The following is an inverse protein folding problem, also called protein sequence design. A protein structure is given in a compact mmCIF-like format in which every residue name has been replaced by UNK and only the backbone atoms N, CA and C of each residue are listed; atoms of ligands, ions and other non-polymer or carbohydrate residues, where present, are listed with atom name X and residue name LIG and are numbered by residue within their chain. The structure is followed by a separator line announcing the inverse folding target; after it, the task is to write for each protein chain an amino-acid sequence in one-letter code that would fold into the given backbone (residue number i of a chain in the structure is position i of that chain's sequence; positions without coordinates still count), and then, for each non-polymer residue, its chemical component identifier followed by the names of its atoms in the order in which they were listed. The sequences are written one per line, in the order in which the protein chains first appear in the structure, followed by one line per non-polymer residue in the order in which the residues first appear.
data_IF_142699216731
#
_entry.id   IF_142699216731
#
_cell.length_a   1.000
_cell.length_b   1.000
_cell.length_c   1.000
_cell.angle_alpha   90.00
_cell.angle_beta   90.00
_cell.angle_gamma   90.00
#
_symmetry.space_group_name_H-M   'P 1'
#
loop_
_entity.id
_entity.type
_entity.pdbx_description
1 polymer ?
#
# COMPACT_ATOMS: atom_id res chain seq x y z
N UNK A 1 -12.53 -12.40 0.85
CA UNK A 1 -12.39 -10.92 1.46
C UNK A 1 -13.02 -10.39 0.29
N UNK A 2 -14.34 -10.06 -0.05
CA UNK A 2 -14.90 -9.79 -0.75
C UNK A 2 -15.04 -7.75 -0.25
N UNK A 3 -14.91 -7.60 0.69
CA UNK A 3 -15.55 -5.83 0.81
C UNK A 3 -14.17 -4.97 1.60
N UNK A 4 -12.84 -5.40 1.37
CA UNK A 4 -11.53 -4.75 1.58
C UNK A 4 -11.45 -4.34 0.00
N UNK A 5 -11.27 -3.20 -0.92
CA UNK A 5 -10.63 -3.07 -2.00
C UNK A 5 -9.05 -2.69 -1.96
N UNK A 6 -8.60 -2.87 -2.99
CA UNK A 6 -7.40 -2.93 -2.96
C UNK A 6 -6.72 -1.11 -3.14
N UNK A 7 -6.28 -0.75 -2.37
CA UNK A 7 -6.08 1.05 -2.39
C UNK A 7 -6.47 1.09 -1.07
N UNK A 8 -6.95 0.67 -0.22
CA UNK A 8 -7.46 0.79 1.28
C UNK A 8 -6.61 1.24 1.98
N UNK A 9 -7.02 1.84 3.61
CA UNK A 9 -6.04 2.36 3.92
C UNK A 9 -5.93 1.50 5.49
N UNK A 10 -4.69 1.07 6.09
CA UNK A 10 -5.37 -0.03 7.22
C UNK A 10 -3.96 0.56 8.06
N UNK A 11 -4.37 0.21 9.70
CA UNK A 11 -3.50 0.62 10.48
C UNK A 11 -3.26 -0.64 11.37
N UNK A 12 -1.62 -1.03 11.33
CA UNK A 12 -1.13 -2.43 11.89
C UNK A 12 -1.24 -2.14 13.53
N UNK A 13 -2.49 -2.46 13.73
CA UNK A 13 -1.99 -2.84 15.65
C UNK A 13 -1.07 -3.53 16.26
N UNK A 14 -0.92 -5.26 15.58
CA UNK A 14 -0.18 -5.67 16.17
C UNK A 14 0.41 -6.23 15.23
N UNK A 15 1.49 -6.43 15.75
CA UNK A 15 2.75 -7.66 14.72
C UNK A 15 2.85 -8.71 15.73
N UNK A 16 2.51 -9.91 15.60
CA UNK A 16 2.54 -11.13 16.43
C UNK A 16 3.88 -11.68 16.05
N UNK A 17 4.20 -12.14 14.69
CA UNK A 17 5.73 -12.85 14.48
C UNK A 17 6.30 -12.60 13.34
N UNK A 18 7.33 -12.83 12.68
CA UNK A 18 8.31 -12.60 11.44
C UNK A 18 8.69 -13.55 11.10
N UNK A 19 8.92 -13.82 10.02
CA UNK A 19 9.56 -15.06 9.40
C UNK A 19 9.98 -15.02 7.93
N UNK A 20 11.11 -15.38 7.67
CA UNK A 20 11.64 -15.22 6.46
C UNK A 20 11.49 -17.41 5.63
N UNK A 21 10.90 -16.90 4.73
CA UNK A 21 10.32 -18.21 3.74
C UNK A 21 11.18 -17.73 2.54
N UNK A 22 11.49 -18.97 1.38
CA UNK A 22 11.44 -18.58 0.05
C UNK A 22 11.81 -17.56 -0.33
N UNK A 23 13.09 -17.23 0.91
CA UNK A 23 13.32 -15.34 0.31
C UNK A 23 13.28 -14.41 0.23
N UNK A 24 11.86 -14.43 1.54
CA UNK A 24 11.02 -13.26 1.27
C UNK A 24 10.69 -13.04 2.73
N UNK A 25 10.62 -11.52 3.34
CA UNK A 25 9.95 -12.16 4.65
C UNK A 25 8.52 -11.25 5.11
N UNK A 26 7.74 -12.06 5.78
CA UNK A 26 6.75 -12.30 6.23
C UNK A 26 6.16 -12.05 7.19
N UNK A 27 5.42 -11.40 7.46
CA UNK A 27 4.86 -10.99 9.03
C UNK A 27 3.12 -11.16 9.53
N UNK A 28 3.24 -11.74 10.79
CA UNK A 28 1.46 -12.52 10.93
C UNK A 28 1.25 -11.25 11.72
N UNK A 29 0.25 -10.43 11.13
CA UNK A 29 0.09 -8.82 11.91
C UNK A 29 -1.95 -8.98 12.00
N UNK A 30 -2.08 -7.74 12.81
CA UNK A 30 -3.43 -7.50 13.31
C UNK A 30 -3.34 -5.99 12.33
N UNK A 31 -4.52 -5.88 11.84
CA UNK A 31 -4.90 -4.46 10.92
C UNK A 31 -6.20 -4.21 11.56
N UNK A 32 -6.38 -3.17 11.53
CA UNK A 32 -7.64 -2.41 11.80
C UNK A 32 -7.85 -1.15 10.72
N UNK A 33 -9.00 -1.47 9.78
CA UNK A 33 -9.72 -0.73 9.09
C UNK A 33 -10.44 0.76 9.44
N UNK A 34 -9.88 1.77 9.71
CA UNK A 34 -11.01 2.47 10.50
C UNK A 34 -12.04 3.23 9.80
N UNK A 35 -11.79 2.98 8.20
CA UNK A 35 -12.91 3.20 7.17
C UNK A 35 -14.19 2.13 7.14
N UNK A 36 -13.97 1.11 7.75
CA UNK A 36 -15.14 0.30 7.94
C UNK A 36 -15.25 -0.11 9.76
N UNK A 37 -15.42 0.53 10.21
CA UNK A 37 -15.94 0.85 11.65
C UNK A 37 -14.86 -0.39 12.44
N UNK A 38 -13.56 -0.36 12.23
CA UNK A 38 -12.62 -0.31 12.84
C UNK A 38 -12.25 -1.82 13.33
N UNK A 39 -12.67 -2.65 11.77
CA UNK A 39 -12.13 -3.77 11.28
C UNK A 39 -11.25 -3.94 11.73
N UNK A 40 -10.92 -5.50 12.34
CA UNK A 40 -9.56 -5.93 12.53
C UNK A 40 -9.53 -7.15 11.71
N UNK A 41 -8.47 -7.37 11.26
CA UNK A 41 -8.22 -8.28 10.07
C UNK A 41 -6.83 -8.88 10.68
N UNK A 42 -6.70 -10.34 11.00
CA UNK A 42 -5.80 -11.12 11.33
C UNK A 42 -5.25 -11.69 9.77
N UNK A 43 -3.84 -11.12 9.23
CA UNK A 43 -3.36 -11.59 7.70
C UNK A 43 -1.83 -11.68 8.32
N UNK A 44 -1.53 -12.41 6.79
CA UNK A 44 -0.09 -12.84 6.63
C UNK A 44 0.23 -11.50 5.68
N UNK A 45 1.25 -10.89 5.89
CA UNK A 45 1.59 -9.75 5.07
C UNK A 45 3.17 -9.88 4.77
N UNK A 46 3.24 -9.39 3.69
CA UNK A 46 4.33 -9.47 2.55
C UNK A 46 5.45 -8.17 2.81
N UNK A 47 6.49 -8.03 3.75
CA UNK A 47 7.15 -6.88 4.75
C UNK A 47 7.80 -6.29 3.22
N UNK A 48 8.52 -7.04 2.17
CA UNK A 48 9.59 -7.17 1.23
C UNK A 48 8.48 -5.79 0.30
N UNK A 49 7.62 -5.85 0.07
CA UNK A 49 6.63 -4.36 -0.77
C UNK A 49 6.93 -3.49 -0.07
N UNK A 50 7.06 -3.39 1.28
CA UNK A 50 7.29 -2.26 1.79
C UNK A 50 8.22 -1.34 1.48
N UNK A 51 9.75 -1.54 0.79
CA UNK A 51 11.06 -0.79 0.07
C UNK A 51 10.61 -0.96 -1.29
N UNK A 52 10.03 -1.73 -2.02
CA UNK A 52 9.71 -1.37 -3.09
C UNK A 52 9.53 -0.43 -3.73
N UNK A 53 10.18 0.30 -4.91
CA UNK A 53 9.63 1.48 -5.44
C UNK A 53 8.38 0.76 -6.50
N UNK A 54 8.06 -0.17 -6.79
CA UNK A 54 6.99 -0.78 -7.56
C UNK A 54 5.55 -0.95 -6.32
N UNK A 55 4.02 -0.57 -6.65
CA UNK A 55 3.46 -1.00 -6.33
C UNK A 55 2.74 -2.01 -5.57
N UNK A 56 3.43 -3.25 -6.47
CA UNK A 56 3.37 -4.20 -5.41
C UNK A 56 4.40 -5.29 -5.87
N UNK A 57 5.10 -6.43 -5.47
CA UNK A 57 6.18 -7.18 -5.69
C UNK A 57 6.34 -7.49 -7.38
N UNK A 58 7.39 -7.21 -7.98
CA UNK A 58 7.70 -6.92 -9.04
C UNK A 58 7.66 -8.42 -10.22
N UNK A 59 7.20 -8.43 -10.95
CA UNK A 59 6.99 -9.68 -11.57
C UNK A 59 7.80 -10.88 -11.37
N UNK A 60 9.03 -10.38 -11.82
CA UNK A 60 10.05 -11.64 -11.66
C UNK A 60 10.42 -12.58 -10.20
N UNK A 61 9.91 -11.54 -9.49
CA UNK A 61 9.93 -12.00 -7.95
C UNK A 61 8.63 -12.38 -7.47
N UNK A 62 7.34 -12.04 -7.66
CA UNK A 62 6.01 -13.08 -7.35
C UNK A 62 6.31 -14.40 -8.60
N UNK A 63 6.98 -14.16 -9.75
CA UNK A 63 7.08 -15.40 -10.22
C UNK A 63 8.19 -16.87 -9.21
N UNK A 64 9.15 -15.90 -8.67
CA UNK A 64 10.26 -16.85 -7.99
C UNK A 64 9.79 -17.12 -6.85
N UNK A 65 8.62 -16.32 -6.03
CA UNK A 65 7.62 -16.98 -4.84
C UNK A 65 6.80 -17.83 -5.44
N UNK A 66 5.86 -17.61 -6.51
CA UNK A 66 5.08 -18.53 -7.02
C UNK A 66 5.72 -19.81 -7.25
N UNK A 67 6.79 -20.51 -7.91
CA UNK A 67 7.48 -21.55 -7.98
C UNK A 67 8.23 -21.92 -6.65
N UNK A 68 8.41 -20.73 -5.69
CA UNK A 68 9.11 -21.50 -4.37
C UNK A 68 7.82 -22.36 -3.84
N UNK A 69 6.76 -21.84 -3.73
CA UNK A 69 5.64 -21.99 -2.87
C UNK A 69 4.80 -23.06 -3.65
N UNK A 70 5.03 -23.54 -5.14
CA UNK A 70 4.78 -24.40 -5.57
C UNK A 70 5.30 -26.15 -5.83
N UNK A 71 6.76 -25.25 -5.19
CA UNK A 71 7.34 -26.75 -5.18
C UNK A 71 6.96 -27.67 -3.64
N UNK A 72 6.37 -26.86 -2.57
CA UNK A 72 5.91 -27.09 -0.93
C UNK A 72 5.17 -28.40 -1.64
N UNK A 73 4.19 -28.19 -2.93
CA UNK A 73 3.27 -29.34 -3.09
C UNK A 73 3.54 -30.14 -3.97
N UNK A 74 4.71 -30.42 -4.41
CA UNK A 74 5.45 -31.21 -5.23
C UNK A 74 4.91 -32.76 -5.21
N UNK A 75 4.49 -33.38 -4.38
CA UNK A 75 4.22 -34.34 -4.05
C UNK A 75 2.30 -34.65 -4.46
N UNK A 76 1.62 -33.14 -4.81
CA UNK A 76 0.85 -33.59 -5.21
C UNK A 76 0.70 -34.12 -6.76
N UNK A 77 0.34 -35.03 -7.14
CA UNK A 77 0.57 -35.58 -8.76
C UNK A 77 -0.32 -34.88 -9.56
N UNK A 78 -1.70 -34.70 -9.19
CA UNK A 78 -2.61 -34.01 -9.82
C UNK A 78 -2.34 -32.32 -9.90
N UNK A 79 -2.25 -32.04 -11.04
CA UNK A 79 -2.03 -30.71 -11.45
C UNK A 79 -2.71 -29.81 -11.01
N UNK A 80 -4.25 -29.41 -11.68
CA UNK A 80 -5.40 -29.01 -10.53
C UNK A 80 -5.58 -29.03 -9.17
N UNK A 81 -5.74 -30.31 -8.41
CA UNK A 81 -5.05 -30.15 -7.04
C UNK A 81 -4.33 -29.55 -6.38
N UNK A 82 -3.08 -29.82 -6.85
CA UNK A 82 -1.36 -29.07 -6.52
C UNK A 82 -1.52 -27.44 -6.60
N UNK A 83 -2.31 -26.85 -8.12
CA UNK A 83 -2.89 -25.87 -8.51
C UNK A 83 -4.05 -24.77 -7.62
N UNK A 84 -4.77 -25.59 -6.92
CA UNK A 84 -5.81 -25.30 -6.14
C UNK A 84 -5.20 -25.08 -4.62
N UNK A 85 -4.12 -25.79 -4.20
CA UNK A 85 -3.69 -25.66 -3.16
C UNK A 85 -2.94 -24.54 -2.76
N UNK A 86 -1.53 -24.01 -3.59
CA UNK A 86 -0.80 -23.44 -3.85
C UNK A 86 -2.05 -21.76 -4.31
N UNK A 87 -2.69 -21.79 -4.78
CA UNK A 87 -3.25 -20.53 -4.65
C UNK A 87 -4.33 -20.37 -2.97
N UNK A 88 -4.40 -20.73 -2.73
CA UNK A 88 -4.84 -21.16 -1.33
C UNK A 88 -4.04 -21.13 -0.44
N UNK A 89 -2.31 -21.17 -0.90
CA UNK A 89 -1.30 -20.58 0.12
C UNK A 89 -1.52 -19.34 1.27
N UNK A 90 -1.24 -19.23 2.20
CA UNK A 90 -1.35 -18.20 2.89
C UNK A 90 -0.15 -17.29 2.67
N UNK A 91 0.83 -17.78 2.47
CA UNK A 91 2.06 -17.27 1.43
C UNK A 91 2.11 -16.45 0.81
N UNK A 92 1.27 -17.52 -0.39
CA UNK A 92 1.39 -16.76 -2.17
C UNK A 92 0.44 -15.63 -1.91
N UNK A 93 -0.63 -16.04 -1.20
CA UNK A 93 -1.75 -14.68 -0.89
C UNK A 93 -2.00 -13.90 0.31
N UNK A 94 -0.14 -13.68 0.96
CA UNK A 94 0.39 -12.46 1.69
C UNK A 94 -0.33 -11.57 1.36
N UNK A 95 -0.35 -10.43 1.96
CA UNK A 95 -1.45 -8.95 1.60
C UNK A 95 0.33 -8.34 1.49
N UNK A 96 0.08 -7.94 0.17
CA UNK A 96 1.05 -6.87 0.06
C UNK A 96 1.05 -5.34 0.35
N UNK A 97 1.68 -4.55 0.81
CA UNK A 97 1.80 -3.20 1.36
C UNK A 97 2.32 -2.55 1.29
N UNK A 98 2.36 -1.14 1.11
CA UNK A 98 3.05 -0.10 1.28
C UNK A 98 2.63 1.02 2.57
N UNK A 99 4.08 1.88 2.80
CA UNK A 99 3.52 2.80 4.11
C UNK A 99 2.51 4.12 3.06
N UNK A 100 1.35 4.16 4.14
CA UNK A 100 0.61 5.21 4.03
C UNK A 100 0.74 6.65 4.02
N UNK A 101 2.10 7.40 4.02
CA UNK A 101 2.70 8.41 4.40
C UNK A 101 2.28 9.47 3.55
N UNK A 102 2.41 8.61 1.80
CA UNK A 102 1.78 9.92 0.73
C UNK A 102 1.13 8.94 -0.40
N UNK A 103 -0.01 9.58 -0.87
CA UNK A 103 -0.68 8.67 -1.75
C UNK A 103 -0.60 9.91 -2.57
N UNK A 104 -0.57 8.83 -4.31
CA UNK A 104 -0.60 10.01 -5.74
C UNK A 104 -2.11 10.50 -5.73
N UNK A 105 -2.20 11.51 -5.73
CA UNK A 105 -3.50 12.46 -6.60
C UNK A 105 -4.27 11.39 -6.90
N UNK A 106 -3.90 11.01 -8.16
CA UNK A 106 -4.74 9.31 -8.64
C UNK A 106 -5.27 8.73 -7.80
N UNK A 107 -5.04 8.07 -6.66
CA UNK A 107 -5.13 6.74 -5.73
C UNK A 107 -5.82 7.45 -4.70
N UNK A 108 -5.61 8.86 -4.42
CA UNK A 108 -7.01 9.68 -3.74
C UNK A 108 -7.79 9.95 -4.02
N UNK A 109 -8.22 9.41 -5.58
CA UNK A 109 -9.82 9.55 -5.73
C UNK A 109 -11.05 8.87 -5.09
N UNK A 110 -11.58 9.09 -4.41
CA UNK A 110 -12.86 8.93 -3.54
C UNK A 110 -12.76 9.09 -2.44
N UNK A 111 -11.34 9.32 -1.96
CA UNK A 111 -10.94 9.35 -0.13
C UNK A 111 -11.53 11.21 -0.03
N UNK A 112 -11.61 11.81 1.16
CA UNK A 112 -11.65 12.74 1.43
C UNK A 112 -11.54 12.54 2.69
N UNK A 113 -10.18 13.91 3.22
CA UNK A 113 -9.23 14.06 4.45
C UNK A 113 -9.90 15.53 4.91
N UNK A 114 -9.82 15.41 6.36
CA UNK A 114 -9.78 17.14 6.71
C UNK A 114 -8.47 17.81 6.32
N UNK A 115 -7.14 17.12 6.74
CA UNK A 115 -6.16 18.29 6.18
C UNK A 115 -5.89 17.51 5.08
N UNK A 116 -5.12 18.27 3.86
CA UNK A 116 -4.41 17.78 2.81
C UNK A 116 -3.33 18.35 2.58
N UNK A 117 -2.16 17.91 2.62
CA UNK A 117 -0.87 18.20 1.95
C UNK A 117 -0.49 17.94 0.57
N UNK A 118 -0.95 19.00 -0.39
CA UNK A 118 -0.37 19.06 -1.81
C UNK A 118 1.21 19.18 -1.71
N UNK A 119 1.98 18.18 -2.93
CA UNK A 119 3.65 18.37 -3.01
C UNK A 119 2.93 18.26 -4.24
N UNK A 120 3.49 19.19 -5.61
CA UNK A 120 3.16 19.24 -6.72
C UNK A 120 4.98 18.59 -7.37
N UNK A 121 5.89 19.03 -6.62
CA UNK A 121 6.71 18.58 -6.90
C UNK A 121 7.69 20.24 -7.34
N UNK A 122 8.66 19.27 -9.01
CA UNK A 122 9.33 20.28 -9.62
C UNK A 122 8.49 20.81 -10.67
N UNK A 123 7.99 21.98 -10.95
CA UNK A 123 7.14 22.15 -12.03
C UNK A 123 7.92 23.51 -12.55
N UNK A 124 7.60 23.52 -13.82
CA UNK A 124 8.11 24.09 -14.96
C UNK A 124 6.79 24.81 -15.75
N UNK A 125 6.60 25.95 -16.82
CA UNK A 125 5.50 26.65 -17.28
C UNK A 125 5.01 25.46 -18.43
N UNK A 126 6.09 24.27 -18.94
CA UNK A 126 5.75 23.69 -20.03
C UNK A 126 4.34 22.51 -19.55
N UNK A 127 4.43 22.23 -18.00
CA UNK A 127 3.60 21.25 -17.50
C UNK A 127 2.30 21.96 -16.80
N UNK A 128 2.12 23.55 -17.59
CA UNK A 128 0.76 23.63 -17.19
C UNK A 128 -0.10 22.95 -18.31
N UNK A 129 -0.28 22.36 -18.75
CA UNK A 129 -1.52 21.06 -19.12
C UNK A 129 -3.10 21.31 -18.92
N UNK A 130 -4.10 20.81 -19.90
CA UNK A 130 -5.36 20.76 -19.30
C UNK A 130 -5.29 19.41 -17.84
N UNK A 131 -4.36 18.77 -18.63
CA UNK A 131 -3.99 17.34 -17.26
C UNK A 131 -3.50 18.22 -16.07
N UNK A 132 -2.94 18.50 -15.75
CA UNK A 132 -2.09 19.41 -14.80
C UNK A 132 -3.02 19.88 -14.13
N UNK A 133 -4.69 20.85 -14.30
CA UNK A 133 -5.83 21.49 -13.67
C UNK A 133 -6.45 20.17 -13.49
N UNK A 134 -6.68 19.63 -14.18
CA UNK A 134 -7.58 18.36 -13.95
C UNK A 134 -7.33 17.66 -12.64
N UNK A 135 -5.83 17.31 -12.38
CA UNK A 135 -5.06 16.66 -11.76
C UNK A 135 -5.21 17.85 -10.06
N UNK A 136 -4.58 19.21 -10.34
CA UNK A 136 -5.06 20.27 -9.70
C UNK A 136 -6.42 20.09 -9.18
N UNK A 137 -7.23 20.11 -9.29
CA UNK A 137 -8.43 19.82 -9.05
C UNK A 137 -8.74 19.07 -8.34
N UNK A 138 -8.74 17.79 -8.68
CA UNK A 138 -9.15 16.14 -7.94
C UNK A 138 -8.41 16.56 -6.55
N UNK A 139 -7.33 16.68 -6.39
CA UNK A 139 -5.95 17.08 -5.35
C UNK A 139 -6.90 18.26 -4.49
N UNK A 140 -7.59 19.39 -4.78
CA UNK A 140 -8.17 19.84 -3.98
C UNK A 140 -9.16 19.36 -3.23
N UNK A 141 -9.91 18.99 -4.32
CA UNK A 141 -11.27 18.31 -3.61
C UNK A 141 -11.17 17.38 -2.70
N UNK A 142 -9.80 17.05 -2.57
CA UNK A 142 -9.61 15.92 -1.56
C UNK A 142 -10.02 16.51 0.11
N UNK A 143 -9.50 17.66 0.32
CA UNK A 143 -9.61 18.40 1.30
C UNK A 143 -11.17 18.60 2.11
N UNK A 144 -11.72 18.58 3.42
CA UNK A 144 -12.60 19.11 3.77
C UNK A 144 -12.70 19.75 4.34
N UNK A 145 -11.51 20.65 4.91
CA UNK A 145 -11.28 21.36 6.36
C UNK A 145 -10.52 22.38 5.37
N UNK A 146 -9.26 21.68 5.49
CA UNK A 146 -7.79 22.82 4.90
C UNK A 146 -6.95 21.90 4.14
N UNK A 147 -6.77 22.49 2.60
CA UNK A 147 -5.41 22.24 1.96
C UNK A 147 -3.92 23.20 1.96
N UNK A 148 -3.12 22.22 2.05
CA UNK A 148 -1.81 23.26 2.49
C UNK A 148 -0.58 22.66 1.19
N UNK A 149 -0.45 23.63 0.50
CA UNK A 149 0.74 23.75 -0.76
C UNK A 149 1.91 23.30 -0.33
N UNK A 150 2.58 22.45 -0.69
CA UNK A 150 4.22 22.24 -0.46
C UNK A 150 4.62 22.75 -1.42
N UNK A 151 5.42 24.07 -1.41
CA UNK A 151 6.28 24.49 -2.76
C UNK A 151 7.48 23.76 -2.74
N UNK A 152 7.95 22.84 -3.43
CA UNK A 152 9.12 22.14 -3.93
C UNK A 152 10.37 23.02 -4.03
N UNK A 153 10.46 23.11 -2.63
CA UNK A 153 11.65 23.73 -2.11
C UNK A 153 12.64 23.74 -0.78
N UNK A 154 13.92 23.24 -0.92
CA UNK A 154 14.89 23.18 0.32
C UNK A 154 14.01 23.77 1.80
N UNK A 155 13.25 24.68 2.00
CA UNK A 155 12.91 25.32 3.19
C UNK A 155 12.16 24.49 4.05
N UNK A 156 11.25 23.45 3.87
CA UNK A 156 10.63 22.89 4.54
C UNK A 156 11.31 21.83 5.44
N UNK A 157 12.31 22.12 5.25
CA UNK A 157 12.53 20.72 6.47
C UNK A 157 13.14 21.17 7.78
N UNK A 158 12.97 22.48 7.87
CA UNK A 158 13.76 23.15 9.14
C UNK A 158 12.91 23.79 10.10
N UNK A 159 11.62 24.01 10.54
CA UNK A 159 10.98 24.43 11.42
C UNK A 159 9.63 23.65 11.90
N UNK A 160 8.91 22.59 10.79
CA UNK A 160 7.52 22.54 11.34
C UNK A 160 7.38 20.64 11.37
N UNK A 161 7.63 20.36 12.79
CA UNK A 161 7.44 18.94 13.01
C UNK A 161 5.92 18.54 12.37
N UNK A 162 5.39 18.11 11.26
CA UNK A 162 4.02 17.82 11.00
C UNK A 162 4.09 15.97 12.41
N UNK A 163 3.21 16.86 12.90
CA UNK A 163 2.50 15.58 13.91
C UNK A 163 1.97 14.44 13.25
N UNK A 164 2.85 13.07 12.52
CA UNK A 164 2.64 12.26 12.34
C UNK A 164 2.18 11.27 13.09
N UNK A 165 0.41 11.63 12.89
CA UNK A 165 -0.54 11.11 13.43
C UNK A 165 -0.78 9.55 13.04
N UNK A 166 -0.49 9.11 11.95
CA UNK A 166 -1.30 7.75 11.46
C UNK A 166 0.25 7.13 11.17
N UNK A 167 0.48 6.08 11.59
CA UNK A 167 1.31 5.20 10.86
C UNK A 167 0.65 3.96 9.93
N UNK A 168 -0.55 4.56 8.96
CA UNK A 168 -1.29 3.63 8.16
C UNK A 168 -0.71 2.88 7.17
N UNK A 169 -0.96 1.90 6.86
CA UNK A 169 -0.46 0.97 5.20
C UNK A 169 -1.83 0.87 4.57
N UNK A 170 -1.12 0.87 3.00
CA UNK A 170 -2.16 0.62 2.06
C UNK A 170 -1.97 -0.93 1.88
N UNK A 171 -3.19 -1.16 1.52
CA UNK A 171 -3.53 -2.61 1.05
C UNK A 171 -3.77 -2.60 -0.52
N UNK A 172 -3.07 -3.76 -0.93
CA UNK A 172 -2.89 -3.98 -2.36
C UNK A 172 -2.67 -5.36 -2.48
#
# INVERSE_FOLDING_TARGET
MDFIANGETAVVRRVRRTRELYGFRFADVTLVFPDYNDFELEVNMLLDTLHTDSPALPKAENDRLFYSVLEDYADITVKRERMKKMKADPYYNALQVKYAYAVTCHKAQGGQWKNVFLDQGYMTDEYLTPDYFRWLYTAFTRATERSTWLLSGRQYLKNERVPMQYSGIFVF
#
